data_IF_894263796446
#
_entry.id   IF_894263796446
#
_cell.length_a   1.000
_cell.length_b   1.000
_cell.length_c   1.000
_cell.angle_alpha   90.00
_cell.angle_beta   90.00
_cell.angle_gamma   90.00
#
_symmetry.space_group_name_H-M   'P 1'
#
loop_
_entity.id
_entity.type
_entity.pdbx_description
1 polymer ?
#
# COMPACT_ATOMS: atom_id res chain seq x y z
N UNK A 1 0.96 1.72 -13.22
CA UNK A 1 -0.23 1.87 -12.59
C UNK A 1 0.18 3.21 -11.95
N UNK A 2 1.11 3.88 -11.52
CA UNK A 2 1.36 5.41 -11.20
C UNK A 2 1.30 6.48 -11.69
N UNK A 3 0.97 6.10 -13.52
CA UNK A 3 1.68 7.89 -14.59
C UNK A 3 0.46 8.52 -13.91
N UNK A 4 -0.61 8.66 -13.81
CA UNK A 4 -0.95 10.02 -13.51
C UNK A 4 -0.75 10.51 -12.12
N UNK A 5 -0.34 9.43 -10.62
CA UNK A 5 0.38 10.48 -10.04
C UNK A 5 1.88 10.98 -10.18
N UNK A 6 2.45 10.22 -10.97
CA UNK A 6 4.58 10.10 -11.25
C UNK A 6 4.21 11.56 -12.07
N UNK A 7 3.16 11.56 -13.06
CA UNK A 7 3.14 13.10 -14.13
C UNK A 7 3.31 13.86 -12.89
N UNK A 8 2.27 14.04 -12.18
CA UNK A 8 1.95 14.84 -11.05
C UNK A 8 3.05 15.32 -10.30
N UNK A 9 4.07 14.46 -10.07
CA UNK A 9 5.34 14.66 -8.83
C UNK A 9 5.89 15.40 -9.83
N UNK A 10 6.59 14.90 -11.16
CA UNK A 10 7.31 15.33 -12.48
C UNK A 10 6.73 17.00 -12.86
N UNK A 11 6.12 17.31 -12.72
CA UNK A 11 5.51 18.72 -12.86
C UNK A 11 5.70 19.55 -11.50
N UNK A 12 5.49 19.03 -9.99
CA UNK A 12 5.97 19.69 -9.56
C UNK A 12 7.26 19.42 -9.07
N UNK A 13 7.99 19.10 -9.41
CA UNK A 13 9.70 18.56 -9.57
C UNK A 13 10.07 17.86 -7.68
N UNK A 14 9.03 16.83 -7.50
CA UNK A 14 9.14 15.98 -6.76
C UNK A 14 9.84 14.72 -6.78
N UNK A 15 10.73 14.38 -6.33
CA UNK A 15 11.62 12.80 -6.58
C UNK A 15 11.02 11.84 -6.20
N UNK A 16 10.65 10.98 -6.60
CA UNK A 16 9.85 9.43 -6.77
C UNK A 16 11.02 8.14 -7.34
N UNK A 17 10.61 7.22 -6.37
CA UNK A 17 11.00 5.92 -6.94
C UNK A 17 9.53 4.95 -7.07
N UNK A 18 9.34 4.13 -8.22
CA UNK A 18 8.34 3.65 -8.44
C UNK A 18 8.96 2.12 -9.26
N UNK A 19 9.49 1.28 -8.44
CA UNK A 19 9.96 -0.01 -8.59
C UNK A 19 8.85 -1.19 -9.29
N UNK A 20 9.07 -1.62 -10.11
CA UNK A 20 8.15 -2.49 -10.76
C UNK A 20 8.50 -4.02 -10.06
N UNK A 21 7.69 -4.52 -8.70
CA UNK A 21 7.67 -5.43 -8.37
C UNK A 21 7.04 -6.74 -9.07
N UNK A 22 7.02 -7.61 -9.51
CA UNK A 22 6.64 -8.65 -10.65
C UNK A 22 5.86 -9.68 -9.85
N UNK A 23 4.61 -9.57 -9.41
CA UNK A 23 3.50 -9.90 -8.38
C UNK A 23 3.12 -11.31 -9.19
N UNK A 24 3.69 -11.58 -10.59
CA UNK A 24 3.26 -12.90 -11.41
C UNK A 24 1.44 -13.22 -10.97
N UNK A 25 0.60 -12.45 -11.02
CA UNK A 25 -0.73 -12.30 -10.70
C UNK A 25 -1.30 -12.37 -9.52
N UNK A 26 -0.07 -12.16 -8.79
CA UNK A 26 -0.22 -12.71 -7.24
C UNK A 26 0.00 -14.16 -7.01
N UNK A 27 1.03 -14.71 -7.58
CA UNK A 27 1.64 -15.83 -7.19
C UNK A 27 2.61 -15.54 -6.32
N UNK A 28 3.65 -14.56 -6.67
CA UNK A 28 4.39 -14.00 -5.57
C UNK A 28 4.27 -13.72 -4.20
N UNK A 29 4.75 -13.70 -3.15
CA UNK A 29 4.45 -14.11 -1.68
C UNK A 29 4.81 -12.10 -1.31
N UNK A 30 3.31 -12.07 -0.84
CA UNK A 30 3.88 -10.31 -0.20
C UNK A 30 5.73 -10.39 0.50
N UNK A 31 5.49 -11.34 0.84
CA UNK A 31 7.41 -11.46 1.99
C UNK A 31 8.55 -11.35 0.57
N UNK A 32 8.10 -12.17 0.07
CA UNK A 32 9.25 -11.73 -1.29
C UNK A 32 9.38 -10.63 -1.88
N UNK A 33 8.22 -10.03 -2.32
CA UNK A 33 8.09 -9.01 -2.77
C UNK A 33 8.44 -7.61 -2.17
N UNK A 34 8.35 -7.92 -0.92
CA UNK A 34 9.02 -7.03 0.24
C UNK A 34 10.15 -6.76 0.55
N UNK A 35 11.07 -8.21 0.45
CA UNK A 35 12.70 -8.39 0.36
C UNK A 35 12.75 -7.48 -0.81
N UNK A 36 12.70 -8.05 -2.21
CA UNK A 36 13.09 -6.89 -3.31
C UNK A 36 13.00 -5.75 -3.08
N UNK A 37 11.82 -5.29 -2.97
CA UNK A 37 11.67 -3.95 -1.94
C UNK A 37 12.55 -3.50 -1.39
N UNK A 38 12.96 -3.64 -0.59
CA UNK A 38 13.86 -3.66 0.46
C UNK A 38 15.40 -3.14 -0.17
N UNK A 39 15.50 -4.64 -0.95
CA UNK A 39 16.54 -4.05 -1.77
C UNK A 39 17.18 -3.14 -2.38
N UNK A 40 15.90 -2.86 -3.39
CA UNK A 40 16.27 -1.86 -4.29
C UNK A 40 16.21 -0.27 -3.55
N UNK A 41 15.36 -0.13 -2.23
CA UNK A 41 15.16 0.78 -1.39
C UNK A 41 16.89 1.10 -1.31
N UNK A 42 17.30 0.05 -0.31
CA UNK A 42 19.00 0.02 -0.15
C UNK A 42 19.55 0.93 -1.02
N UNK A 43 19.38 0.05 -2.17
CA UNK A 43 20.33 0.45 -3.62
C UNK A 43 20.31 1.94 -3.86
N UNK A 44 19.16 2.18 -3.98
CA UNK A 44 18.85 3.65 -4.24
C UNK A 44 19.30 4.67 -3.66
N UNK A 45 18.90 4.40 -2.08
CA UNK A 45 18.61 5.81 -1.17
C UNK A 45 19.15 5.67 0.04
N UNK A 46 20.34 3.75 0.05
CA UNK A 46 21.00 3.84 1.28
C UNK A 46 19.82 3.69 2.67
N UNK A 47 20.66 3.61 4.06
CA UNK A 47 19.97 3.44 5.26
C UNK A 47 19.21 4.48 5.78
N UNK A 48 20.00 6.01 5.28
CA UNK A 48 19.63 6.51 6.43
C UNK A 48 18.88 7.38 5.86
N UNK A 49 18.19 7.80 4.70
CA UNK A 49 17.05 8.63 3.78
C UNK A 49 15.74 8.46 4.24
N UNK A 50 15.14 9.49 4.68
CA UNK A 50 13.59 9.44 5.61
C UNK A 50 12.71 9.18 4.01
N UNK A 51 11.95 8.29 3.98
CA UNK A 51 11.05 8.32 2.97
C UNK A 51 9.44 8.30 3.14
N UNK A 52 8.63 8.96 2.44
CA UNK A 52 7.06 8.65 2.19
C UNK A 52 7.17 7.66 1.33
N UNK A 53 6.28 6.74 1.76
CA UNK A 53 5.80 5.88 1.26
C UNK A 53 4.41 5.80 0.56
N UNK A 54 4.18 5.45 -0.43
CA UNK A 54 2.86 5.47 -1.15
C UNK A 54 2.42 3.75 -1.79
N UNK A 55 1.59 3.13 -1.04
CA UNK A 55 1.15 1.86 -1.81
C UNK A 55 -0.27 1.38 -2.43
N UNK A 56 -0.47 1.22 -3.57
CA UNK A 56 -1.78 0.95 -4.17
C UNK A 56 -1.77 -0.77 -3.79
N UNK A 57 -2.96 -0.93 -3.71
CA UNK A 57 -3.78 -2.27 -3.85
C UNK A 57 -2.77 -3.37 -2.61
N UNK A 58 -2.23 -4.33 -3.21
CA UNK A 58 -1.20 -5.22 -2.20
C UNK A 58 0.22 -4.75 -2.52
N UNK A 59 0.50 -3.38 -2.96
CA UNK A 59 1.46 -2.25 -2.74
C UNK A 59 1.22 -2.01 -1.38
N UNK A 60 0.43 -1.54 -1.40
CA UNK A 60 0.16 -0.96 0.80
C UNK A 60 0.31 -2.18 1.88
N UNK A 61 0.12 -3.28 1.25
CA UNK A 61 0.50 -4.56 2.30
C UNK A 61 2.34 -4.55 2.37
N UNK A 62 2.68 -4.58 1.00
CA UNK A 62 3.80 -4.31 0.88
C UNK A 62 4.61 -3.47 1.25
N UNK A 63 4.00 -2.44 1.52
CA UNK A 63 4.74 -1.24 2.31
C UNK A 63 4.68 -1.43 4.10
N UNK A 64 3.15 -1.58 4.26
CA UNK A 64 3.23 -1.93 5.63
C UNK A 64 3.99 -3.06 6.18
N UNK A 65 4.62 -4.13 5.43
CA UNK A 65 5.76 -5.49 5.70
C UNK A 65 6.69 -4.87 6.09
N UNK A 66 7.02 -3.93 5.12
CA UNK A 66 8.52 -3.00 4.83
C UNK A 66 8.49 -2.27 6.02
N UNK A 67 7.18 -1.20 6.50
CA UNK A 67 8.20 -0.58 7.35
C UNK A 67 7.53 -0.99 8.98
N UNK A 68 7.43 -2.43 9.06
CA UNK A 68 6.53 -3.00 10.12
C UNK A 68 7.62 -4.28 10.62
N UNK A 69 8.68 -4.66 9.24
CA UNK A 69 9.51 -5.94 9.46
C UNK A 69 10.67 -5.87 9.61
N UNK A 70 10.81 -4.70 8.14
CA UNK A 70 12.03 -4.64 7.72
C UNK A 70 12.54 -3.13 8.31
N UNK A 71 12.24 -3.12 9.80
CA UNK A 71 12.78 -1.60 10.20
C UNK A 71 12.73 -0.32 9.39
N UNK A 72 11.63 -0.60 8.62
CA UNK A 72 10.94 0.83 7.64
C UNK A 72 10.60 1.81 8.68
N UNK A 73 9.99 1.87 9.64
CA UNK A 73 9.47 2.68 10.68
C UNK A 73 10.18 3.72 11.08
N UNK A 74 11.50 2.98 10.72
CA UNK A 74 12.69 4.47 11.62
C UNK A 74 13.01 5.42 10.74
N UNK A 75 12.47 5.15 9.38
CA UNK A 75 12.76 6.12 8.25
C UNK A 75 11.60 6.81 7.41
N UNK A 76 9.99 6.62 7.86
CA UNK A 76 9.37 6.64 7.39
C UNK A 76 8.39 7.60 7.55
N UNK A 77 8.06 8.90 6.98
CA UNK A 77 7.81 10.03 7.52
C UNK A 77 6.02 9.73 8.06
N UNK A 78 5.75 9.64 6.42
CA UNK A 78 4.17 9.59 5.43
C UNK A 78 4.00 7.75 4.64
N UNK A 79 3.06 7.11 5.53
CA UNK A 79 2.24 6.22 4.98
C UNK A 79 0.84 6.20 3.98
N UNK A 80 0.94 6.13 2.87
CA UNK A 80 -0.22 6.48 2.29
C UNK A 80 -0.43 5.23 1.48
N UNK A 81 -1.64 4.77 1.70
CA UNK A 81 -2.27 3.54 1.02
C UNK A 81 -3.44 4.36 0.70
N UNK A 82 -3.57 3.39 -0.82
CA UNK A 82 -4.79 3.56 -1.70
C UNK A 82 -5.68 2.45 -2.04
N UNK A 83 -6.78 1.93 -1.52
CA UNK A 83 -7.43 0.76 -2.03
C UNK A 83 -6.25 -0.29 -1.29
N UNK A 84 -6.01 -0.54 -0.29
CA UNK A 84 -4.70 -1.93 0.34
C UNK A 84 -5.59 -2.59 1.22
N UNK A 85 -5.77 -3.59 1.02
CA UNK A 85 -6.71 -4.96 1.77
C UNK A 85 -5.76 -4.97 3.06
N UNK A 86 -6.14 -4.66 3.62
CA UNK A 86 -5.13 -4.61 5.17
C UNK A 86 -5.76 -5.07 6.39
N UNK A 87 -7.47 -5.30 6.07
CA UNK A 87 -8.25 -6.26 6.97
C UNK A 87 -8.09 -7.65 6.50
N UNK A 88 -8.03 -7.47 4.82
CA UNK A 88 -8.09 -8.39 3.77
C UNK A 88 -9.50 -8.21 3.00
N UNK A 89 -9.89 -8.95 1.95
CA UNK A 89 -10.54 -9.12 1.43
C UNK A 89 -11.31 -10.06 1.13
N UNK A 90 -12.92 -9.94 0.76
CA UNK A 90 -13.62 -11.28 0.60
C UNK A 90 -13.43 -11.72 -1.14
N UNK A 91 -13.22 -10.99 -1.89
CA UNK A 91 -12.50 -11.06 -3.37
C UNK A 91 -11.49 -12.07 -3.32
N UNK A 92 -10.86 -12.15 -2.13
CA UNK A 92 -9.54 -13.08 -2.26
C UNK A 92 -9.99 -14.51 -1.26
N UNK A 93 -11.51 -14.21 -1.00
CA UNK A 93 -11.47 -15.85 -0.30
C UNK A 93 -11.94 -17.38 -1.23
N UNK A 94 -11.84 -16.58 -2.15
CA UNK A 94 -12.34 -18.02 -3.43
C UNK A 94 -10.76 -18.48 -4.19
N UNK A 95 -10.17 -17.36 -4.02
CA UNK A 95 -8.69 -18.07 -4.63
C UNK A 95 -8.17 -18.78 -3.86
N UNK A 96 -7.49 -20.14 -4.35
CA UNK A 96 -7.31 -21.21 -3.83
C UNK A 96 -5.50 -20.87 -3.11
N UNK A 97 -5.11 -20.81 -2.21
CA UNK A 97 -3.79 -20.39 -1.91
C UNK A 97 -2.42 -20.95 -2.51
N UNK A 98 -2.61 -22.08 -3.51
CA UNK A 98 -1.48 -22.12 -4.23
C UNK A 98 -2.49 -22.44 -5.67
N UNK A 99 -1.36 -22.09 -6.96
CA UNK A 99 -0.65 -21.07 -6.72
C UNK A 99 -0.07 -19.71 -6.10
N UNK A 100 -1.43 -19.30 -5.56
CA UNK A 100 -1.51 -17.53 -5.72
C UNK A 100 -1.29 -17.34 -3.99
N UNK A 101 -0.04 -17.85 -3.68
CA UNK A 101 0.36 -17.30 -2.50
C UNK A 101 0.25 -15.88 -1.81
N UNK A 102 0.32 -14.55 -2.77
CA UNK A 102 0.74 -13.69 -2.50
C UNK A 102 -1.42 -13.19 -2.23
N UNK A 103 -2.09 -13.95 -2.86
CA UNK A 103 -3.56 -13.05 -2.43
C UNK A 103 -4.17 -14.19 -1.52
N UNK A 104 -3.39 -15.25 -1.46
CA UNK A 104 -4.06 -16.02 0.07
C UNK A 104 -3.40 -15.34 1.18
N UNK A 105 -2.30 -14.38 0.91
CA UNK A 105 -2.08 -13.32 1.99
C UNK A 105 -2.68 -12.25 2.56
N UNK A 106 -3.23 -11.76 1.51
CA UNK A 106 -4.93 -10.63 1.37
C UNK A 106 -6.48 -11.61 1.84
N UNK A 107 -6.14 -12.82 2.48
CA UNK A 107 -7.48 -13.41 3.24
C UNK A 107 -7.78 -12.68 4.53
N UNK A 108 -8.95 -12.51 4.66
CA UNK A 108 -9.36 -12.24 5.92
C UNK A 108 -9.05 -13.42 6.71
N UNK A 109 -8.18 -12.56 7.99
CA UNK A 109 -7.83 -13.22 8.82
C UNK A 109 -6.09 -14.31 8.71
N UNK A 110 -6.05 -14.00 7.42
CA UNK A 110 -4.69 -14.33 6.89
C UNK A 110 -3.50 -14.36 8.08
N UNK A 111 -2.63 -15.43 7.73
CA UNK A 111 -1.67 -15.20 9.23
C UNK A 111 -0.69 -13.96 8.96
N UNK A 112 -0.21 -13.59 8.06
CA UNK A 112 0.27 -12.35 7.53
C UNK A 112 -0.11 -11.21 8.28
N UNK A 113 -1.50 -10.93 7.93
CA UNK A 113 -2.25 -9.97 8.41
C UNK A 113 -2.29 -9.93 9.38
N UNK A 114 -3.08 -11.02 10.09
CA UNK A 114 -3.12 -11.05 11.36
C UNK A 114 -1.25 -10.10 12.69
N UNK A 115 -0.43 -11.15 11.57
CA UNK A 115 1.31 -10.56 12.58
C UNK A 115 1.04 -9.38 12.20
N UNK A 116 0.86 -8.81 11.31
CA UNK A 116 1.38 -6.83 10.77
C UNK A 116 0.42 -6.24 11.84
N UNK A 117 -0.75 -6.91 12.20
CA UNK A 117 -1.80 -5.87 12.99
C UNK A 117 -1.56 -6.49 14.60
N UNK A 118 -0.33 -7.41 14.72
CA UNK A 118 0.08 -7.00 16.43
C UNK A 118 0.77 -5.58 16.70
N UNK A 119 1.56 -5.36 15.52
CA UNK A 119 2.52 -4.90 15.64
C UNK A 119 2.08 -2.99 15.23
N UNK A 120 0.67 -2.77 15.30
CA UNK A 120 0.51 -1.82 14.61
C UNK A 120 0.90 -0.35 15.40
N UNK A 121 1.38 -0.34 16.49
CA UNK A 121 2.30 0.38 17.75
C UNK A 121 3.64 1.25 16.88
N UNK A 122 3.73 0.44 15.81
CA UNK A 122 4.99 0.96 15.17
C UNK A 122 4.70 1.73 13.96
N UNK A 123 3.67 2.16 14.11
CA UNK A 123 3.01 3.10 12.91
C UNK A 123 2.60 4.28 13.71
N UNK A 124 2.62 4.34 15.30
CA UNK A 124 2.11 5.67 15.97
C UNK A 124 3.01 6.46 15.46
N UNK A 125 4.20 7.25 15.33
CA UNK A 125 5.11 7.72 14.79
C UNK A 125 4.66 8.02 13.40
N UNK A 126 4.25 7.57 12.54
CA UNK A 126 4.49 7.59 10.92
C UNK A 126 2.87 8.49 10.25
N UNK A 127 3.05 9.98 9.88
CA UNK A 127 1.58 9.76 9.33
C UNK A 127 1.03 8.89 8.43
N UNK A 128 0.01 7.79 8.63
CA UNK A 128 -0.32 7.21 7.91
C UNK A 128 -1.95 7.57 7.44
N UNK A 129 -2.31 7.43 6.25
CA UNK A 129 -3.72 8.06 5.16
C UNK A 129 -3.89 6.86 4.81
N UNK A 130 -4.98 6.28 4.97
CA UNK A 130 -5.97 5.20 3.79
C UNK A 130 -7.02 6.15 2.94
N UNK A 131 -6.77 6.18 1.89
CA UNK A 131 -7.31 6.06 0.47
C UNK A 131 -8.43 5.01 -0.01
N UNK A 132 -9.53 4.98 0.58
CA UNK A 132 -10.79 3.46 -0.08
C UNK A 132 -12.08 4.70 -0.66
N UNK A 133 -12.91 3.20 -0.97
CA UNK A 133 -13.82 3.42 -1.52
C UNK A 133 -14.92 2.50 -1.07
N UNK A 134 -16.16 3.22 -0.60
CA UNK A 134 -17.10 1.72 -0.15
C UNK A 134 -17.37 0.86 -1.54
N UNK A 135 -17.29 1.47 -2.24
CA UNK A 135 -17.34 0.85 -3.73
C UNK A 135 -16.39 -0.45 -4.56
N UNK A 136 -15.83 -0.47 -3.66
CA UNK A 136 -14.89 -1.69 -4.01
C UNK A 136 -15.27 -2.68 -4.00
N UNK A 137 -14.85 -3.29 -5.56
CA UNK A 137 -14.87 -5.09 -5.64
C UNK A 137 -13.77 -5.75 -5.33
N UNK A 138 -13.01 -5.38 -5.51
CA UNK A 138 -11.65 -5.40 -5.32
C UNK A 138 -11.23 -6.09 -3.95
N UNK A 139 -11.56 -4.94 -3.11
CA UNK A 139 -11.09 -4.79 -1.61
C UNK A 139 -12.43 -4.37 -1.20
N UNK A 140 -13.66 -5.19 -0.94
CA UNK A 140 -15.08 -5.71 -0.04
C UNK A 140 -15.06 -6.63 1.04
N UNK A 141 -15.66 -6.29 2.00
CA UNK A 141 -15.86 -4.53 1.83
C UNK A 141 -14.91 -3.23 1.88
N UNK A 142 -15.48 -2.29 0.94
CA UNK A 142 -14.37 -1.12 1.18
C UNK A 142 -13.56 -0.74 2.11
N UNK A 143 -14.25 -0.42 3.36
CA UNK A 143 -13.79 0.43 4.72
C UNK A 143 -12.63 -1.06 5.37
N UNK A 144 -12.42 -2.16 4.52
CA UNK A 144 -11.45 -3.27 5.19
C UNK A 144 -9.88 -2.58 4.09
N UNK A 145 -9.70 -1.79 3.43
CA UNK A 145 -8.61 -1.08 3.25
C UNK A 145 -7.75 0.02 4.26
N UNK A 146 -9.12 0.43 4.89
CA UNK A 146 -8.28 1.22 6.33
C UNK A 146 -7.50 0.94 7.10
N UNK A 147 -6.21 0.71 7.07
CA UNK A 147 -5.43 1.00 8.85
C UNK A 147 -6.48 1.32 9.69
N UNK A 148 -5.93 0.70 11.16
CA UNK A 148 -6.56 0.84 12.27
C UNK A 148 -6.68 2.33 12.65
N UNK A 149 -5.08 2.72 12.62
CA UNK A 149 -5.19 3.94 12.95
C UNK A 149 -4.58 5.28 11.74
N UNK A 150 -4.30 6.39 11.93
CA UNK A 150 -4.45 7.29 11.14
C UNK A 150 -5.24 7.60 9.76
N UNK A 151 -5.68 8.85 9.28
CA UNK A 151 -6.76 9.24 8.38
C UNK A 151 -7.20 8.61 7.58
N UNK A 152 -8.47 8.32 7.17
CA UNK A 152 -9.29 7.56 6.02
C UNK A 152 -10.19 8.45 5.40
N UNK A 153 -9.64 8.51 4.36
CA UNK A 153 -10.50 8.82 3.36
C UNK A 153 -11.58 8.47 2.40
N UNK A 154 -12.07 8.46 2.26
CA UNK A 154 -13.14 8.07 1.51
C UNK A 154 -13.32 8.43 -0.22
N UNK A 155 -13.39 8.00 -1.09
CA UNK A 155 -13.47 8.39 -2.57
C UNK A 155 -14.56 8.21 -3.35
N UNK A 156 -15.10 8.89 -4.05
CA UNK A 156 -16.26 8.67 -4.70
C UNK A 156 -16.40 7.84 -6.05
N UNK A 157 -15.69 6.95 -5.94
CA UNK A 157 -15.10 6.25 -7.37
C UNK A 157 -15.27 4.86 -7.38
N UNK A 158 -16.03 4.09 -8.27
CA UNK A 158 -16.33 2.95 -8.44
C UNK A 158 -15.78 1.59 -8.67
N UNK A 159 -14.52 2.20 -9.45
CA UNK A 159 -13.28 1.27 -9.79
C UNK A 159 -12.08 1.35 -9.26
N UNK A 160 -11.89 -0.01 -8.42
CA UNK A 160 -10.45 0.24 -7.83
C UNK A 160 -9.01 0.77 -8.55
N UNK A 161 -9.25 0.23 -9.71
CA UNK A 161 -8.00 0.99 -10.67
C UNK A 161 -7.82 2.43 -10.59
N UNK A 162 -9.34 3.41 -10.90
CA UNK A 162 -9.37 4.49 -10.87
C UNK A 162 -9.11 5.27 -9.28
N UNK A 163 -8.68 4.82 -8.51
CA UNK A 163 -8.36 5.28 -7.13
C UNK A 163 -7.18 5.77 -7.65
N UNK A 164 -6.28 5.37 -8.19
CA UNK A 164 -4.97 5.92 -8.69
C UNK A 164 -4.84 6.96 -10.12
N UNK A 165 -6.08 7.26 -10.76
CA UNK A 165 -6.09 7.27 -11.96
C UNK A 165 -7.18 8.64 -12.03
N UNK A 166 -8.25 8.69 -11.32
CA UNK A 166 -9.31 9.95 -11.39
C UNK A 166 -8.42 11.09 -10.95
N UNK A 167 -8.48 12.07 -11.93
CA UNK A 167 -7.84 13.49 -11.54
C UNK A 167 -8.07 13.59 -9.52
N UNK A 168 -9.71 13.84 -9.40
CA UNK A 168 -9.69 14.81 -8.39
C UNK A 168 -9.39 13.30 -6.89
N UNK A 169 -8.93 12.01 -7.26
CA UNK A 169 -8.76 11.36 -6.23
C UNK A 169 -7.01 11.57 -6.24
N UNK A 170 -6.10 12.07 -8.05
CA UNK A 170 -4.95 12.30 -7.81
C UNK A 170 -4.76 13.35 -6.90
N UNK A 171 -5.39 14.16 -7.22
CA UNK A 171 -4.91 15.72 -6.80
C UNK A 171 -5.31 15.50 -5.15
N UNK A 172 -6.22 15.01 -4.77
CA UNK A 172 -6.12 14.67 -3.14
C UNK A 172 -5.10 13.99 -2.37
N UNK A 173 -4.26 13.05 -3.05
CA UNK A 173 -3.38 11.65 -3.19
C UNK A 173 -1.96 12.89 -2.59
N UNK A 174 -1.78 13.65 -3.77
CA UNK A 174 -0.78 15.15 -3.95
C UNK A 174 -1.16 15.85 -2.91
N UNK A 175 -2.11 16.52 -2.63
CA UNK A 175 -1.99 17.12 -1.56
C UNK A 175 -1.84 16.85 0.01
N UNK A 176 -1.81 15.37 0.35
CA UNK A 176 -1.72 14.82 1.48
C UNK A 176 -0.08 14.47 1.69
N UNK A 177 0.52 14.24 0.32
CA UNK A 177 2.29 13.69 0.03
C UNK A 177 2.99 15.13 0.52
N UNK A 178 2.27 16.09 0.26
CA UNK A 178 2.71 17.74 0.33
C UNK A 178 2.41 18.41 1.64
N UNK A 179 1.66 17.62 2.30
CA UNK A 179 0.84 18.30 3.55
C UNK A 179 1.04 17.37 4.74
#
# INVERSE_FOLDING_TARGET
IFSSITSKLDEIGIEYFAPTLKHEYGMTSIVELTNLLNNLILEKYGYEKELDILGFSMGGIIGRYWIKKLNGYKRTRRFITIGSPHNGTLASQLIPKYPFKGISEMKINSLLLRDLSRSDYLLSGINCISFFTYWDLMVFPGWRACLNSGEKISLKIYKHKNLVRNPDAVDKIIDRLLN
#
